data_IF_831985584874
#
_entry.id   IF_831985584874
#
_cell.length_a   1.000
_cell.length_b   1.000
_cell.length_c   1.000
_cell.angle_alpha   90.00
_cell.angle_beta   90.00
_cell.angle_gamma   90.00
#
_symmetry.space_group_name_H-M   'P 1'
#
loop_
_entity.id
_entity.type
_entity.pdbx_description
1 polymer ?
#
# COMPACT_ATOMS: atom_id res chain seq x y z
N UNK A 1 -16.83 -4.06 2.90
CA UNK A 1 -15.20 -3.25 3.88
C UNK A 1 -15.14 -1.69 2.97
N UNK A 2 -14.56 -1.23 3.31
CA UNK A 2 -14.52 0.19 3.51
C UNK A 2 -13.20 0.59 3.57
N UNK A 3 -13.06 1.58 2.32
CA UNK A 3 -11.56 2.35 2.43
C UNK A 3 -11.73 3.50 3.60
N UNK A 4 -10.12 3.32 3.85
CA UNK A 4 -10.12 4.35 5.10
C UNK A 4 -8.82 5.28 5.02
N UNK A 5 -8.44 6.43 5.34
CA UNK A 5 -7.97 7.22 5.24
C UNK A 5 -6.81 7.10 6.56
N UNK A 6 -6.86 6.21 7.22
CA UNK A 6 -6.18 5.90 8.30
C UNK A 6 -4.93 5.39 8.07
N UNK A 7 -3.60 5.28 8.31
CA UNK A 7 -2.29 4.74 7.84
C UNK A 7 -2.51 3.15 8.21
N UNK A 8 -2.38 2.74 7.63
CA UNK A 8 -1.91 1.32 8.34
C UNK A 8 -1.02 1.04 9.55
N UNK A 9 -1.22 0.13 10.34
CA UNK A 9 -0.27 -0.06 11.34
C UNK A 9 0.11 -1.38 11.72
N UNK A 10 -1.11 -2.03 10.83
CA UNK A 10 -0.60 -3.86 10.56
C UNK A 10 0.66 -3.93 8.91
N UNK A 11 1.35 -4.23 9.12
CA UNK A 11 2.29 -4.70 7.91
C UNK A 11 1.71 -5.77 6.84
N UNK A 12 1.77 -5.62 6.04
CA UNK A 12 0.62 -6.38 4.72
C UNK A 12 0.42 -5.81 3.25
N UNK A 13 0.04 -5.87 2.76
CA UNK A 13 -0.45 -6.22 1.17
C UNK A 13 -1.46 -5.02 1.09
N UNK A 14 -1.91 -3.58 0.85
CA UNK A 14 -3.52 -2.94 1.08
C UNK A 14 -3.27 -2.44 -0.54
N UNK A 15 -4.76 -2.23 -0.81
CA UNK A 15 -5.08 -1.57 -1.94
C UNK A 15 -4.81 -0.19 -1.74
N UNK A 16 -4.28 0.82 -3.11
CA UNK A 16 -4.18 2.40 -2.25
C UNK A 16 -4.72 2.75 -3.25
N UNK A 17 -5.10 4.14 -3.01
CA UNK A 17 -5.95 5.10 -3.90
C UNK A 17 -5.86 6.83 -3.78
N UNK A 18 -5.26 7.27 -5.19
CA UNK A 18 -4.84 8.57 -4.49
C UNK A 18 -5.30 9.26 -5.46
N UNK A 19 -4.62 10.70 -5.99
CA UNK A 19 -5.42 11.24 -6.99
C UNK A 19 -4.59 10.70 -8.61
N UNK A 20 -3.83 9.99 -8.25
CA UNK A 20 -3.84 9.24 -9.75
C UNK A 20 -3.88 7.95 -10.18
N UNK A 21 -4.73 7.27 -9.12
CA UNK A 21 -5.45 5.97 -9.73
C UNK A 21 -5.20 5.03 -8.17
N UNK A 22 -5.89 3.76 -8.29
CA UNK A 22 -5.63 2.88 -7.62
C UNK A 22 -4.25 1.63 -8.23
N UNK A 23 -4.02 1.56 -7.04
CA UNK A 23 -2.94 0.45 -7.05
C UNK A 23 -2.27 -0.83 -5.72
N UNK A 24 -1.80 -1.19 -5.79
CA UNK A 24 -1.50 -2.82 -4.61
C UNK A 24 -0.03 -2.48 -4.14
N UNK A 25 0.35 -2.03 -3.12
CA UNK A 25 1.19 -1.56 -2.27
C UNK A 25 1.81 -2.29 -1.53
N UNK A 26 2.56 -2.97 -1.08
CA UNK A 26 2.94 -3.32 0.66
C UNK A 26 3.49 -2.68 1.32
N UNK A 27 2.64 -2.13 2.71
CA UNK A 27 2.97 -1.29 3.55
C UNK A 27 3.37 -1.35 5.07
N UNK A 28 4.53 -0.93 5.24
CA UNK A 28 5.25 -1.58 6.49
C UNK A 28 4.31 -0.96 7.86
N UNK A 29 4.97 -1.75 8.95
CA UNK A 29 4.32 -1.78 10.09
C UNK A 29 4.36 -0.56 10.84
N UNK A 30 5.59 0.44 10.29
CA UNK A 30 5.62 1.97 10.09
C UNK A 30 4.74 2.83 9.66
N UNK A 31 3.86 2.21 8.95
CA UNK A 31 3.30 3.16 7.56
C UNK A 31 4.37 3.65 6.57
N UNK A 32 5.01 3.10 5.77
CA UNK A 32 5.74 3.53 4.93
C UNK A 32 5.95 2.33 3.32
N UNK A 33 5.94 3.16 2.64
CA UNK A 33 6.29 2.30 1.13
C UNK A 33 7.37 2.53 0.65
N UNK A 34 7.89 1.18 -0.59
CA UNK A 34 8.66 1.27 -1.00
C UNK A 34 8.67 2.06 -2.19
N UNK A 35 9.62 3.24 -2.60
CA UNK A 35 9.81 3.51 -4.20
C UNK A 35 11.33 3.24 -4.81
N UNK A 36 10.78 2.80 -5.83
CA UNK A 36 11.57 2.64 -6.49
C UNK A 36 12.35 3.83 -7.53
N UNK A 37 11.74 5.14 -7.34
CA UNK A 37 12.25 6.07 -8.03
C UNK A 37 13.12 6.78 -6.67
N UNK A 38 13.08 6.68 -5.56
CA UNK A 38 14.13 7.09 -4.59
C UNK A 38 14.87 6.34 -4.51
N UNK A 39 14.38 4.94 -4.53
CA UNK A 39 15.32 3.34 -3.60
C UNK A 39 15.30 3.79 -2.12
N UNK A 40 14.48 4.05 -1.68
CA UNK A 40 14.17 4.28 -0.19
C UNK A 40 12.51 4.07 0.04
N UNK A 41 12.20 3.59 1.25
CA UNK A 41 10.79 3.47 2.08
C UNK A 41 10.78 5.35 2.47
N UNK A 42 9.37 5.62 2.09
CA UNK A 42 8.52 6.65 2.25
C UNK A 42 7.86 6.73 2.91
N UNK A 43 7.84 7.47 4.39
CA UNK A 43 6.55 7.44 5.05
C UNK A 43 5.54 8.12 4.66
N UNK A 44 4.08 7.56 5.06
CA UNK A 44 3.22 7.90 4.90
C UNK A 44 2.68 9.09 5.65
N UNK A 45 1.45 9.93 4.88
CA UNK A 45 0.57 11.02 5.87
C UNK A 45 -0.48 10.68 5.31
N UNK A 46 -1.53 10.57 6.38
CA UNK A 46 -2.62 11.20 6.04
C UNK A 46 -2.99 12.63 5.56
N UNK A 47 -1.69 13.86 5.09
CA UNK A 47 -2.62 14.42 4.49
C UNK A 47 -2.01 14.22 2.95
N UNK A 48 -1.67 12.99 3.02
CA UNK A 48 -1.39 13.21 1.09
C UNK A 48 -2.82 12.36 0.64
N UNK A 49 -3.53 12.43 1.19
CA UNK A 49 -4.82 12.48 0.46
C UNK A 49 -5.02 10.42 0.37
N UNK A 50 -4.01 9.61 0.84
CA UNK A 50 -4.49 8.14 -0.04
C UNK A 50 -5.67 7.38 1.09
N UNK A 51 -5.72 6.82 -0.21
CA UNK A 51 -6.79 6.27 1.12
C UNK A 51 -6.39 4.63 0.90
N UNK A 52 -7.03 3.44 2.05
CA UNK A 52 -6.40 2.35 2.23
C UNK A 52 -7.43 1.04 2.34
N UNK A 53 -7.03 -0.07 1.42
CA UNK A 53 -8.18 -0.97 2.08
C UNK A 53 -7.25 -2.28 2.21
N UNK A 54 -7.38 -3.20 3.06
CA UNK A 54 -7.13 -4.28 3.41
C UNK A 54 -6.88 -4.24 4.81
N UNK A 55 -5.56 -5.28 5.44
CA UNK A 55 -5.05 -5.93 4.69
C UNK A 55 -5.82 -6.85 3.35
N UNK A 56 -5.00 -7.49 2.11
CA UNK A 56 -5.32 -7.95 1.50
C UNK A 56 -3.99 -9.17 1.33
N UNK A 57 -4.35 -10.29 0.47
CA UNK A 57 -3.76 -11.65 0.26
C UNK A 57 -2.68 -11.13 -0.63
N UNK A 58 -1.29 -11.45 -0.60
CA UNK A 58 -0.44 -11.40 -0.74
C UNK A 58 -0.72 -11.81 -2.72
N UNK A 59 -0.26 -10.19 -3.55
CA UNK A 59 -0.95 -10.60 -4.78
C UNK A 59 0.29 -11.71 -5.60
N UNK A 60 -0.16 -12.49 -6.20
CA UNK A 60 0.38 -13.46 -6.80
C UNK A 60 0.71 -13.22 -8.35
N UNK A 61 2.29 -13.57 -8.81
CA UNK A 61 2.55 -13.44 -10.38
C UNK A 61 2.01 -15.04 -10.76
N UNK A 62 1.30 -14.97 -11.68
CA UNK A 62 0.88 -16.40 -12.37
C UNK A 62 1.82 -16.81 -13.27
N UNK A 63 3.05 -15.98 -13.53
CA UNK A 63 3.89 -16.81 -14.43
C UNK A 63 4.65 -17.54 -13.13
N UNK A 64 4.80 -17.44 -12.16
CA UNK A 64 5.58 -18.04 -11.10
C UNK A 64 4.79 -19.66 -10.72
N UNK A 65 3.78 -19.69 -11.12
CA UNK A 65 2.51 -21.28 -10.79
C UNK A 65 2.79 -21.98 -11.89
N UNK A 66 4.14 -21.96 -12.68
CA UNK A 66 4.23 -22.83 -13.78
C UNK A 66 4.93 -24.20 -12.87
#
# INVERSE_FOLDING_TARGET
MNWTKEIPTVGGWYWIKNLYGTYIEYVTEGGEIWSDFYESYLQLSEDDGYRFYGPIEEPKDEGENK
#
